data_IF_924341167550
#
_entry.id   IF_924341167550
#
_cell.length_a   1.000
_cell.length_b   1.000
_cell.length_c   1.000
_cell.angle_alpha   90.00
_cell.angle_beta   90.00
_cell.angle_gamma   90.00
#
_symmetry.space_group_name_H-M   'P 1'
#
loop_
_entity.id
_entity.type
_entity.pdbx_description
1 polymer ?
#
# COMPACT_ATOMS: atom_id res chain seq x y z
N UNK A 1 -17.00 -21.05 7.28
CA UNK A 1 -16.16 -20.93 6.36
C UNK A 1 -15.91 -19.27 7.75
N UNK A 2 -14.56 -19.68 8.12
CA UNK A 2 -14.41 -18.54 9.05
C UNK A 2 -13.39 -17.20 8.66
N UNK A 3 -14.48 -15.96 7.92
CA UNK A 3 -13.94 -14.87 7.86
C UNK A 3 -13.11 -14.51 8.98
N UNK A 4 -11.82 -14.50 8.89
CA UNK A 4 -11.11 -13.96 9.78
C UNK A 4 -10.76 -12.02 9.35
N UNK A 5 -11.02 -11.39 10.25
CA UNK A 5 -10.38 -10.07 9.65
C UNK A 5 -8.82 -9.54 10.20
N UNK A 6 -8.29 -8.77 9.35
CA UNK A 6 -6.93 -8.39 9.46
C UNK A 6 -6.76 -7.19 10.23
N UNK A 7 -6.21 -7.12 11.62
CA UNK A 7 -6.09 -6.04 12.31
C UNK A 7 -4.83 -5.56 11.15
N UNK A 8 -4.68 -4.12 10.72
CA UNK A 8 -3.71 -3.39 10.09
C UNK A 8 -3.34 -2.27 10.47
N UNK A 9 -4.01 -1.98 11.93
CA UNK A 9 -3.22 -0.45 12.55
C UNK A 9 -4.36 0.45 13.13
N UNK A 10 -4.05 1.54 13.20
CA UNK A 10 -5.21 2.17 13.83
C UNK A 10 -5.71 3.79 13.33
N UNK A 11 -7.35 3.27 13.12
CA UNK A 11 -7.65 4.26 12.44
C UNK A 11 -7.55 5.93 13.31
N UNK A 12 -7.12 6.91 12.29
CA UNK A 12 -6.77 7.88 12.61
C UNK A 12 -7.50 9.02 12.20
N UNK A 13 -8.49 8.58 11.05
CA UNK A 13 -9.72 9.60 10.38
C UNK A 13 -10.05 8.95 9.40
N UNK A 14 -11.47 9.55 10.10
CA UNK A 14 -12.62 9.00 8.86
C UNK A 14 -13.45 10.02 7.83
N UNK A 15 -12.98 10.37 6.55
CA UNK A 15 -13.48 11.08 5.74
C UNK A 15 -15.01 10.59 5.30
N UNK A 16 -15.66 10.49 4.67
CA UNK A 16 -17.30 10.13 3.98
C UNK A 16 -16.61 8.74 3.78
N UNK A 17 -16.10 8.29 2.59
CA UNK A 17 -15.95 6.98 2.62
C UNK A 17 -14.07 6.35 2.16
N UNK A 18 -13.22 7.62 2.85
CA UNK A 18 -11.99 6.90 2.96
C UNK A 18 -11.56 7.25 4.22
N UNK A 19 -10.73 6.11 4.81
CA UNK A 19 -10.14 5.46 6.13
C UNK A 19 -8.75 6.10 6.06
N UNK A 20 -8.28 6.96 6.96
CA UNK A 20 -6.60 6.74 7.27
C UNK A 20 -6.21 6.50 8.33
N UNK A 21 -5.62 5.03 8.23
CA UNK A 21 -5.12 4.23 8.92
C UNK A 21 -3.52 4.61 8.95
N UNK A 22 -2.85 4.96 10.71
CA UNK A 22 -1.91 4.51 11.06
C UNK A 22 -1.10 3.04 10.90
N UNK A 23 -0.14 2.48 9.82
CA UNK A 23 -0.02 1.51 10.13
C UNK A 23 0.84 0.73 10.91
N UNK A 24 0.71 -0.17 11.23
CA UNK A 24 1.98 -1.41 12.34
C UNK A 24 2.69 -1.84 10.95
N UNK A 25 4.04 -2.04 11.99
CA UNK A 25 5.15 -2.32 11.49
C UNK A 25 4.78 -3.18 10.97
N UNK A 26 4.47 -4.53 11.37
CA UNK A 26 4.60 -5.72 10.48
C UNK A 26 3.79 -5.86 9.42
N UNK A 27 2.74 -4.75 9.11
CA UNK A 27 1.42 -4.63 7.68
C UNK A 27 2.51 -4.05 6.95
N UNK A 28 3.18 -2.66 7.13
CA UNK A 28 4.03 -2.00 5.70
C UNK A 28 4.92 -2.99 5.44
N UNK A 29 5.84 -3.85 6.04
CA UNK A 29 7.10 -4.74 5.82
C UNK A 29 6.32 -5.83 5.08
N UNK A 30 5.17 -6.33 5.18
CA UNK A 30 4.15 -6.64 4.10
C UNK A 30 3.99 -5.77 2.67
N UNK A 31 4.11 -4.80 2.91
CA UNK A 31 3.85 -3.94 1.80
C UNK A 31 4.72 -3.75 0.73
N UNK A 32 6.07 -3.19 1.41
CA UNK A 32 7.07 -3.06 0.51
C UNK A 32 8.49 -3.69 1.72
N UNK A 33 8.54 -5.03 1.13
CA UNK A 33 9.92 -5.55 1.75
C UNK A 33 11.47 -4.71 1.08
N UNK A 34 11.99 -4.66 2.00
CA UNK A 34 13.49 -4.40 1.75
C UNK A 34 13.60 -2.63 1.56
N UNK A 35 12.58 -2.39 1.95
CA UNK A 35 12.50 -0.29 2.44
C UNK A 35 13.52 -0.29 3.38
N UNK A 36 14.06 0.83 3.65
CA UNK A 36 15.23 0.93 4.90
C UNK A 36 13.98 1.63 5.43
N UNK A 37 13.17 1.41 6.69
CA UNK A 37 12.58 1.85 7.62
C UNK A 37 12.70 2.69 8.53
N UNK A 38 12.54 4.02 8.44
CA UNK A 38 13.00 4.96 9.63
C UNK A 38 12.67 5.09 11.06
N UNK A 39 10.84 4.67 10.89
CA UNK A 39 10.64 4.91 12.48
C UNK A 39 9.03 4.00 12.37
N UNK A 40 8.69 2.91 13.36
CA UNK A 40 7.55 2.91 12.66
C UNK A 40 6.14 3.29 13.75
N UNK A 41 5.23 3.57 12.84
CA UNK A 41 4.21 4.23 13.05
C UNK A 41 4.13 5.69 12.36
N UNK A 42 4.61 5.91 11.21
CA UNK A 42 4.84 7.21 10.53
C UNK A 42 4.31 6.50 9.30
N UNK A 43 3.94 5.51 9.26
CA UNK A 43 3.36 4.84 7.74
C UNK A 43 1.50 5.57 7.63
N UNK A 44 0.90 5.99 6.61
CA UNK A 44 -0.70 6.28 6.85
C UNK A 44 -1.22 5.51 5.29
N UNK A 45 -2.45 4.90 5.89
CA UNK A 45 -2.49 4.34 4.64
C UNK A 45 -4.15 4.95 4.47
N UNK A 46 -4.48 5.16 3.26
CA UNK A 46 -5.66 5.71 3.10
C UNK A 46 -6.79 4.80 1.87
N UNK A 47 -7.70 3.70 2.51
CA UNK A 47 -8.31 3.14 1.91
C UNK A 47 -10.06 3.49 1.99
N UNK A 48 -10.66 2.59 1.03
CA UNK A 48 -12.28 3.01 0.98
C UNK A 48 -12.85 2.15 1.87
N UNK A 49 -13.70 2.47 2.95
CA UNK A 49 -14.56 2.29 4.18
C UNK A 49 -15.08 1.10 3.83
N UNK A 50 -15.21 0.50 2.77
CA UNK A 50 -15.71 -0.67 1.92
C UNK A 50 -15.11 -1.81 2.43
N UNK A 51 -14.01 -1.61 2.50
CA UNK A 51 -12.16 -2.82 3.30
C UNK A 51 -12.55 -2.67 4.56
N UNK A 52 -13.39 -2.57 5.42
CA UNK A 52 -13.24 -2.85 6.56
C UNK A 52 -14.10 -3.72 7.23
N UNK A 53 -13.77 -4.06 7.81
CA UNK A 53 -14.65 -5.25 8.73
C UNK A 53 -15.99 -4.83 8.98
N UNK A 54 -16.86 -5.32 8.62
CA UNK A 54 -18.64 -5.68 8.88
C UNK A 54 -18.77 -5.63 10.24
N UNK A 55 -18.13 -6.36 10.59
CA UNK A 55 -17.93 -7.22 12.60
C UNK A 55 -17.51 -5.76 12.92
N UNK A 56 -16.40 -5.66 12.86
CA UNK A 56 -15.74 -4.29 13.66
C UNK A 56 -15.14 -3.23 12.45
N UNK A 57 -16.56 -2.13 12.73
CA UNK A 57 -16.74 -1.18 12.09
C UNK A 57 -15.16 -0.26 12.31
N UNK A 58 -15.00 0.43 11.24
CA UNK A 58 -13.36 1.51 11.86
C UNK A 58 -14.21 2.50 13.12
N UNK A 59 -13.37 2.74 13.64
CA UNK A 59 -13.91 3.86 14.69
C UNK A 59 -12.33 4.46 14.97
N UNK A 60 -12.25 6.38 15.07
CA UNK A 60 -11.22 6.77 15.40
C UNK A 60 -10.43 6.47 16.26
N UNK A 61 -9.60 6.49 16.84
CA UNK A 61 -8.90 6.26 17.62
C UNK A 61 -8.50 4.55 18.31
N UNK A 62 -8.86 3.64 17.11
CA UNK A 62 -8.80 2.46 17.85
C UNK A 62 -8.27 1.34 16.96
N UNK A 63 -8.21 0.70 16.77
CA UNK A 63 -7.64 -0.73 15.95
C UNK A 63 -8.39 -1.11 14.84
N UNK A 64 -7.85 -0.71 13.45
CA UNK A 64 -9.32 -0.98 12.48
C UNK A 64 -8.92 -2.49 11.69
N UNK A 65 -9.75 -2.79 11.36
CA UNK A 65 -9.94 -4.54 10.81
C UNK A 65 -10.51 -4.77 9.57
N UNK A 66 -9.74 -5.02 8.61
CA UNK A 66 -9.92 -4.79 7.05
C UNK A 66 -10.49 -6.57 6.89
N UNK A 67 -11.56 -6.10 5.51
CA UNK A 67 -12.24 -7.64 5.45
C UNK A 67 -10.81 -8.32 4.62
N UNK A 68 -10.74 -9.70 4.86
CA UNK A 68 -9.52 -10.25 4.11
C UNK A 68 -10.12 -10.90 2.97
N UNK A 69 -11.39 -10.97 2.71
CA UNK A 69 -12.02 -11.18 0.88
C UNK A 69 -11.81 -10.32 0.10
N UNK A 70 -11.87 -8.72 0.85
CA UNK A 70 -12.10 -7.77 0.57
C UNK A 70 -10.90 -7.57 -0.30
N UNK A 71 -9.94 -7.81 0.44
CA UNK A 71 -8.17 -7.99 0.27
C UNK A 71 -7.60 -8.47 -0.72
N UNK A 72 -8.31 -9.65 -0.92
CA UNK A 72 -7.99 -10.98 -1.75
C UNK A 72 -8.62 -10.32 -3.28
N UNK A 73 -9.49 -9.32 -3.49
CA UNK A 73 -10.19 -9.31 -4.79
C UNK A 73 -8.78 -7.61 -5.13
N UNK A 74 -7.54 -7.39 -4.62
CA UNK A 74 -6.71 -6.82 -4.94
C UNK A 74 -7.05 -5.34 -5.40
N UNK A 75 -7.50 -4.58 -3.64
CA UNK A 75 -7.99 -3.48 -3.90
C UNK A 75 -6.63 -2.73 -4.00
N UNK A 76 -7.32 -0.98 -4.54
CA UNK A 76 -6.05 -0.06 -4.46
C UNK A 76 -6.46 0.66 -3.32
N UNK A 77 -5.27 1.12 -2.81
CA UNK A 77 -4.81 1.90 -1.61
C UNK A 77 -3.23 2.74 -1.94
N UNK A 78 -3.69 4.15 -1.06
CA UNK A 78 -3.00 5.00 -0.92
C UNK A 78 -2.02 4.76 0.13
N UNK A 79 -0.64 4.59 0.15
CA UNK A 79 0.02 4.37 1.32
C UNK A 79 1.28 5.84 1.02
N UNK A 80 1.11 6.37 2.35
CA UNK A 80 2.49 7.21 2.96
C UNK A 80 3.45 6.56 3.71
N UNK A 81 4.38 6.22 2.75
CA UNK A 81 5.31 5.51 3.60
C UNK A 81 6.45 6.21 4.93
N UNK A 82 6.23 7.72 4.86
CA UNK A 82 7.11 8.59 5.52
C UNK A 82 6.45 9.02 6.57
N UNK A 83 4.74 9.61 6.46
CA UNK A 83 4.15 9.87 7.03
C UNK A 83 4.59 11.95 6.53
N UNK A 84 5.03 12.07 5.34
CA UNK A 84 5.09 13.27 4.77
C UNK A 84 4.16 14.01 3.75
N UNK A 85 3.01 13.30 3.97
CA UNK A 85 1.69 13.54 2.89
C UNK A 85 1.96 12.94 1.59
N UNK A 86 3.41 12.58 1.50
CA UNK A 86 3.11 12.09 0.06
C UNK A 86 2.76 10.40 -0.41
N UNK A 87 1.60 10.29 -0.67
CA UNK A 87 0.72 9.18 -0.81
C UNK A 87 1.06 7.94 -2.42
N UNK A 88 1.72 7.06 -2.47
CA UNK A 88 2.13 6.06 -3.49
C UNK A 88 0.82 5.37 -3.93
N UNK A 89 0.51 4.48 -4.98
CA UNK A 89 -0.81 3.87 -5.01
C UNK A 89 -0.52 2.58 -4.83
N UNK A 90 -0.78 1.43 -3.99
CA UNK A 90 -0.41 0.20 -3.81
C UNK A 90 -1.31 -0.17 -3.84
N UNK A 91 -1.09 -1.92 -3.70
CA UNK A 91 -1.76 -3.42 -3.96
C UNK A 91 -2.35 -3.74 -2.45
N UNK A 92 -3.11 -4.12 -2.36
CA UNK A 92 -3.26 -4.94 -0.68
C UNK A 92 -3.81 -6.36 -0.68
N UNK A 93 -3.53 -6.99 -1.79
CA UNK A 93 -3.43 -8.02 -1.92
C UNK A 93 -2.51 -8.95 -1.19
N UNK A 94 -1.38 -8.64 -0.59
CA UNK A 94 -0.35 -8.77 0.14
C UNK A 94 -0.74 -9.07 1.30
N UNK A 95 -1.43 -8.59 1.68
CA UNK A 95 -1.78 -8.38 3.38
C UNK A 95 -3.00 -9.53 3.43
N UNK A 96 -3.75 -9.57 2.28
CA UNK A 96 -4.50 -10.87 2.39
C UNK A 96 -4.57 -12.21 2.41
N UNK A 97 -3.17 -12.18 1.51
CA UNK A 97 -2.65 -13.68 0.83
C UNK A 97 -1.55 -14.19 1.83
N UNK A 98 -1.38 -13.23 2.85
CA UNK A 98 -0.01 -13.57 3.52
C UNK A 98 1.17 -14.23 2.60
N UNK A 99 1.24 -13.54 1.34
CA UNK A 99 2.17 -13.38 0.45
C UNK A 99 2.74 -12.17 0.24
N UNK A 100 4.06 -12.39 0.53
CA UNK A 100 4.91 -11.20 -0.35
C UNK A 100 4.71 -9.76 -1.36
N UNK A 101 4.36 -9.16 -1.20
CA UNK A 101 3.51 -7.86 -1.52
C UNK A 101 4.32 -7.81 -2.94
N UNK A 102 3.50 -7.69 -4.52
CA UNK A 102 3.80 -6.89 -5.50
C UNK A 102 3.99 -5.83 -5.16
N UNK A 103 5.38 -5.28 -5.33
CA UNK A 103 5.49 -4.19 -5.28
C UNK A 103 4.99 -2.98 -6.79
N UNK A 104 4.27 -2.18 -6.69
CA UNK A 104 3.71 -2.33 -8.13
C UNK A 104 5.03 -1.00 -8.00
N UNK A 105 6.20 -1.37 -9.34
CA UNK A 105 7.13 -0.16 -9.54
C UNK A 105 6.48 0.88 -10.31
N UNK A 106 6.65 1.78 -10.02
CA UNK A 106 6.55 3.25 -10.12
C UNK A 106 6.68 3.35 -11.82
N UNK A 107 5.14 3.60 -12.61
CA UNK A 107 5.62 3.62 -13.58
C UNK A 107 6.83 4.69 -14.05
N UNK A 108 8.15 4.07 -14.25
CA UNK A 108 9.25 4.86 -14.77
C UNK A 108 8.55 5.62 -16.39
N UNK A 109 8.38 7.31 -15.65
CA UNK A 109 8.16 8.45 -16.62
C UNK A 109 9.06 8.24 -17.66
N UNK A 110 8.32 8.05 -19.03
CA UNK A 110 9.09 7.86 -20.28
C UNK A 110 9.58 9.48 -20.73
N UNK A 111 10.61 9.31 -20.33
CA UNK A 111 11.63 10.82 -20.09
C UNK A 111 12.69 10.63 -21.51
N UNK A 112 11.94 10.96 -22.67
CA UNK A 112 12.07 11.18 -23.85
C UNK A 112 14.19 11.54 -23.27
N UNK A 113 15.30 11.20 -24.18
CA UNK A 113 16.39 11.00 -24.56
C UNK A 113 16.66 11.14 -25.86
N UNK A 114 15.83 11.84 -27.24
CA UNK A 114 16.57 12.01 -28.37
C UNK A 114 17.78 12.37 -28.46
N UNK A 115 19.12 11.91 -28.05
CA UNK A 115 20.11 12.36 -29.22
C UNK A 115 21.54 11.13 -29.53
N UNK A 116 22.04 10.47 -30.43
CA UNK A 116 22.71 10.25 -31.08
C UNK A 116 24.05 9.77 -29.94
N UNK A 117 24.45 8.53 -31.22
CA UNK A 117 25.97 8.26 -31.63
C UNK A 117 26.50 6.92 -30.98
N UNK A 118 26.87 6.21 -32.12
CA UNK A 118 27.44 5.95 -33.61
C UNK A 118 27.62 4.55 -33.60
N UNK A 119 27.29 4.29 -35.12
CA UNK A 119 27.06 2.98 -35.41
C UNK A 119 28.75 3.14 -36.46
N UNK A 120 29.23 1.82 -35.59
CA UNK A 120 30.74 1.64 -36.03
C UNK A 120 30.80 0.43 -37.18
N UNK A 121 31.33 0.97 -38.30
CA UNK A 121 31.18 0.05 -39.39
C UNK A 121 32.00 -1.31 -39.28
N UNK A 122 31.53 -2.04 -40.04
CA UNK A 122 32.00 -2.90 -40.75
C UNK A 122 33.04 -2.62 -41.68
N UNK A 123 34.30 -3.35 -41.81
CA UNK A 123 35.60 -3.32 -43.02
C UNK A 123 36.50 -4.44 -42.25
N UNK A 124 37.10 -5.39 -43.11
CA UNK A 124 37.59 -6.56 -44.19
C UNK A 124 38.28 -7.22 -43.87
#
# INVERSE_FOLDING_TARGET
>A
MNTFDIAVGKCEAIDKSTVTIRLDSAIVSRLVPGHPWRTSGTSVLRLDIRLCSESRPPEIGRELFLQREALLRNPRASLDLLGDGQFAPIRLRAIGDNTDPEVMQPAAKAGRGDRSRVRWGKEG
#
